data_IF_890524074579
#
_entry.id   IF_890524074579
#
_cell.length_a   1.000
_cell.length_b   1.000
_cell.length_c   1.000
_cell.angle_alpha   90.00
_cell.angle_beta   90.00
_cell.angle_gamma   90.00
#
_symmetry.space_group_name_H-M   'P 1'
#
loop_
_entity.id
_entity.type
_entity.pdbx_description
1 polymer ?
#
# COMPACT_ATOMS: atom_id res chain seq x y z
N UNK A 1 -13.06 -0.48 -16.76
CA UNK A 1 -12.92 -0.90 -15.95
C UNK A 1 -11.74 -0.07 -14.92
N UNK A 2 -12.08 0.82 -13.71
CA UNK A 2 -11.18 1.39 -13.36
C UNK A 2 -9.72 0.47 -13.14
N UNK A 3 -8.54 0.66 -13.27
CA UNK A 3 -7.23 0.15 -12.47
C UNK A 3 -6.71 0.47 -10.99
N UNK A 4 -7.11 -0.29 -10.52
CA UNK A 4 -6.81 -0.67 -9.08
C UNK A 4 -5.52 0.29 -8.85
N UNK A 5 -4.92 1.29 -7.84
CA UNK A 5 -3.73 2.02 -7.85
C UNK A 5 -3.14 0.15 -6.62
N UNK A 6 -1.77 -0.02 -7.26
CA UNK A 6 -1.49 -1.01 -6.93
C UNK A 6 -0.72 -0.36 -5.23
N UNK A 7 -0.57 -1.00 -3.76
CA UNK A 7 -0.89 -0.90 -3.50
C UNK A 7 0.76 -1.03 -2.73
N UNK A 8 1.58 -0.20 -2.12
CA UNK A 8 2.94 0.08 -1.78
C UNK A 8 3.93 -0.86 -1.27
N UNK A 9 3.32 -2.11 -1.62
CA UNK A 9 3.51 -3.41 -0.76
C UNK A 9 3.88 -4.20 -2.49
N UNK A 10 2.92 -4.02 -2.80
CA UNK A 10 2.81 -4.79 -4.48
C UNK A 10 4.17 -4.23 -5.35
N UNK A 11 4.08 -2.85 -5.37
CA UNK A 11 5.47 -1.94 -6.07
C UNK A 11 6.54 -2.59 -5.36
N UNK A 12 6.88 -2.59 -4.39
CA UNK A 12 7.81 -2.77 -4.16
C UNK A 12 8.16 -4.45 -4.52
N UNK A 13 7.48 -5.34 -4.11
CA UNK A 13 7.57 -6.43 -4.70
C UNK A 13 8.06 -6.59 -6.35
N UNK A 14 6.87 -6.07 -7.05
CA UNK A 14 7.48 -5.74 -8.61
C UNK A 14 9.06 -5.38 -8.61
N UNK A 15 9.61 -4.20 -7.90
CA UNK A 15 10.80 -4.05 -8.06
C UNK A 15 12.02 -4.87 -7.81
N UNK A 16 11.72 -5.32 -7.21
CA UNK A 16 12.72 -6.59 -6.43
C UNK A 16 12.55 -7.78 -7.74
N UNK A 17 11.05 -7.83 -8.14
CA UNK A 17 11.38 -9.04 -9.31
C UNK A 17 11.94 -8.80 -10.11
N UNK A 18 12.01 -7.18 -10.81
CA UNK A 18 12.93 -7.10 -11.82
C UNK A 18 14.33 -6.72 -11.39
N UNK A 19 14.74 -6.85 -10.04
CA UNK A 19 16.30 -6.61 -9.81
C UNK A 19 16.48 -8.14 -9.84
N UNK A 20 16.14 -9.23 -9.74
CA UNK A 20 16.07 -10.79 -9.75
C UNK A 20 16.16 -11.23 -11.20
N UNK A 21 15.09 -10.65 -11.66
CA UNK A 21 15.50 -11.43 -13.67
C UNK A 21 16.18 -10.66 -13.86
N UNK A 22 17.05 -9.31 -13.74
CA UNK A 22 17.97 -9.02 -13.79
C UNK A 22 19.72 -9.01 -13.55
N UNK A 23 18.91 -9.65 -12.33
CA UNK A 23 20.82 -10.47 -11.54
C UNK A 23 20.31 -12.24 -12.56
N UNK A 24 19.46 -12.32 -13.19
CA UNK A 24 19.59 -14.08 -13.96
C UNK A 24 20.39 -13.08 -15.59
N UNK A 25 20.51 -12.13 -15.83
CA UNK A 25 21.16 -11.67 -16.99
C UNK A 25 19.69 -11.32 -18.26
N UNK A 26 18.66 -10.72 -17.51
CA UNK A 26 17.64 -10.61 -18.49
C UNK A 26 17.85 -9.11 -18.59
N UNK A 27 17.39 -8.34 -19.98
CA UNK A 27 17.65 -6.81 -19.52
C UNK A 27 16.84 -5.91 -19.39
N UNK A 28 16.63 -5.06 -18.74
CA UNK A 28 16.07 -4.14 -17.69
C UNK A 28 14.76 -3.86 -18.19
N UNK A 29 14.48 -3.90 -19.69
CA UNK A 29 13.48 -3.63 -20.66
C UNK A 29 12.76 -4.66 -20.44
N UNK A 30 13.25 -5.79 -20.70
CA UNK A 30 12.19 -6.94 -20.97
C UNK A 30 11.61 -7.30 -19.03
N UNK A 31 12.60 -7.51 -18.38
CA UNK A 31 12.14 -7.54 -16.64
C UNK A 31 10.77 -6.70 -16.90
N UNK A 32 11.07 -5.61 -17.04
CA UNK A 32 9.96 -4.58 -17.03
C UNK A 32 8.64 -4.85 -17.57
N UNK A 33 8.66 -5.25 -18.38
CA UNK A 33 7.62 -5.88 -19.26
C UNK A 33 7.59 -7.11 -18.97
N UNK A 34 8.13 -8.43 -18.30
CA UNK A 34 7.64 -9.36 -17.58
C UNK A 34 6.49 -9.41 -16.47
N UNK A 35 6.90 -7.81 -15.86
CA UNK A 35 6.41 -7.87 -14.37
C UNK A 35 4.96 -7.01 -15.14
N UNK A 36 4.75 -7.01 -16.43
CA UNK A 36 3.42 -6.06 -16.77
C UNK A 36 3.50 -4.80 -16.11
N UNK A 37 4.73 -4.36 -16.20
CA UNK A 37 4.25 -2.72 -15.98
C UNK A 37 4.97 -1.90 -17.08
N UNK A 38 4.71 -0.38 -17.39
CA UNK A 38 5.10 0.10 -18.40
C UNK A 38 6.23 0.99 -17.66
N UNK A 39 7.35 0.99 -18.68
CA UNK A 39 8.63 1.44 -17.95
C UNK A 39 9.12 2.75 -17.49
N UNK A 40 7.50 3.60 -18.14
CA UNK A 40 7.87 4.90 -16.85
C UNK A 40 7.38 5.23 -15.58
N UNK A 41 6.53 4.13 -15.41
CA UNK A 41 5.75 3.39 -14.30
C UNK A 41 6.81 3.15 -13.57
N UNK A 42 7.53 1.87 -13.76
CA UNK A 42 8.80 1.32 -13.07
C UNK A 42 9.71 2.40 -12.81
N UNK A 43 10.51 3.31 -13.51
CA UNK A 43 11.34 4.45 -13.08
C UNK A 43 10.37 5.53 -12.14
N UNK A 44 9.10 5.79 -12.21
CA UNK A 44 8.61 6.63 -11.08
C UNK A 44 8.63 5.95 -9.89
N UNK A 45 8.25 4.36 -10.15
CA UNK A 45 8.48 3.90 -8.97
C UNK A 45 9.75 3.51 -7.99
N UNK A 46 10.67 3.09 -8.74
CA UNK A 46 11.84 3.21 -8.29
C UNK A 46 12.54 4.50 -7.90
N UNK A 47 12.58 5.55 -8.37
CA UNK A 47 12.48 7.00 -7.58
C UNK A 47 12.17 6.70 -6.13
N UNK A 48 10.45 6.17 -5.99
CA UNK A 48 10.14 6.65 -4.72
C UNK A 48 9.97 5.41 -3.97
N UNK A 49 10.31 4.29 -4.22
CA UNK A 49 10.12 2.96 -3.43
C UNK A 49 11.22 2.46 -3.48
N UNK A 50 12.29 2.66 -4.79
CA UNK A 50 13.75 2.28 -4.68
C UNK A 50 14.17 2.03 -3.47
N UNK A 51 15.18 1.46 -3.18
CA UNK A 51 15.70 1.29 -1.48
C UNK A 51 15.11 0.62 -0.22
N UNK A 52 14.03 0.84 -0.83
CA UNK A 52 13.00 -0.10 0.23
C UNK A 52 13.50 -1.11 0.98
N UNK A 53 14.31 -1.18 2.39
CA UNK A 53 14.63 -2.99 2.69
C UNK A 53 13.89 -3.50 3.15
N UNK A 54 13.89 -4.77 3.49
CA UNK A 54 12.79 -5.80 4.29
C UNK A 54 12.42 -5.28 5.37
N UNK A 55 13.08 -4.49 5.94
CA UNK A 55 12.37 -3.85 7.13
C UNK A 55 11.81 -2.56 7.30
N UNK A 56 12.07 -2.33 6.13
CA UNK A 56 11.28 -1.21 5.89
C UNK A 56 9.84 -1.28 5.35
N UNK A 57 10.10 -2.62 4.58
CA UNK A 57 8.28 -2.94 4.59
C UNK A 57 7.74 -4.00 5.38
N UNK A 58 8.38 -4.39 6.33
CA UNK A 58 7.91 -5.06 7.52
C UNK A 58 6.73 -4.05 8.32
N UNK A 59 8.12 -2.55 8.52
CA UNK A 59 7.11 -1.69 9.04
C UNK A 59 5.97 -1.00 8.98
N UNK A 60 6.75 -1.16 7.39
CA UNK A 60 5.06 -0.13 6.64
C UNK A 60 3.82 -1.21 6.88
N UNK A 61 3.80 -2.56 6.55
CA UNK A 61 2.60 -3.07 7.25
C UNK A 61 2.35 -3.45 8.32
N UNK A 62 3.20 -2.93 9.48
CA UNK A 62 2.64 -3.25 10.74
C UNK A 62 2.03 -2.05 11.01
N UNK A 63 2.56 -0.36 10.55
CA UNK A 63 1.92 0.51 10.52
C UNK A 63 0.75 0.67 9.79
N UNK A 64 0.46 0.28 8.30
CA UNK A 64 -0.84 -0.18 7.97
C UNK A 64 -2.16 -0.79 8.61
N UNK A 65 -1.67 -2.19 9.43
CA UNK A 65 -2.65 -2.83 10.37
C UNK A 65 -3.03 -2.13 11.43
N UNK A 66 -1.43 -1.33 12.16
CA UNK A 66 -2.74 -0.46 13.21
C UNK A 66 -3.20 0.43 13.07
N UNK A 67 -2.80 1.50 11.76
CA UNK A 67 -3.83 2.03 10.99
C UNK A 67 -5.39 2.14 10.77
N UNK A 68 -5.40 0.29 10.63
CA UNK A 68 -6.89 0.65 10.20
C UNK A 68 -7.07 -0.29 11.61
N UNK A 69 -6.41 -0.94 12.43
CA UNK A 69 -7.61 -1.55 13.51
C UNK A 69 -7.75 0.19 14.28
N UNK A 70 -7.15 1.42 14.59
CA UNK A 70 -7.04 2.94 14.80
C UNK A 70 -8.39 3.43 13.90
N UNK A 71 -8.42 3.27 13.19
CA UNK A 71 -9.50 4.05 12.33
C UNK A 71 -10.63 3.12 12.78
N UNK A 72 -11.41 1.43 12.48
CA UNK A 72 -11.87 0.98 13.39
C UNK A 72 -12.63 1.34 14.79
N UNK A 73 -11.36 1.32 15.42
CA UNK A 73 -11.69 2.08 16.43
C UNK A 73 -12.32 3.41 16.83
N UNK A 74 -12.03 4.08 16.61
CA UNK A 74 -12.52 5.39 16.44
C UNK A 74 -13.47 5.42 15.55
N UNK A 75 -13.85 4.92 14.65
CA UNK A 75 -15.47 5.21 13.72
C UNK A 75 -16.39 3.89 14.90
N UNK A 76 -15.91 3.05 15.33
CA UNK A 76 -16.98 2.49 16.70
C UNK A 76 -16.97 3.77 17.81
N UNK A 77 -15.99 4.42 18.10
CA UNK A 77 -15.90 5.15 19.28
C UNK A 77 -16.78 6.48 19.04
N UNK A 78 -17.19 6.68 17.71
CA UNK A 78 -17.45 7.26 17.32
C UNK A 78 -19.21 7.56 16.82
N UNK A 79 -19.57 6.26 16.52
CA UNK A 79 -21.04 6.23 16.58
C UNK A 79 -21.61 6.26 17.86
N UNK A 80 -20.95 5.62 18.87
CA UNK A 80 -21.34 5.39 20.10
C UNK A 80 -21.78 6.51 20.51
N UNK A 81 -20.70 7.87 20.59
CA UNK A 81 -21.21 8.85 20.99
C UNK A 81 -22.34 9.57 20.21
N UNK A 82 -22.07 9.11 18.98
CA UNK A 82 -23.72 9.56 18.11
C UNK A 82 -24.76 8.65 18.73
N UNK A 83 -24.82 8.18 18.90
CA UNK A 83 -25.83 7.49 19.46
C UNK A 83 -26.07 8.05 20.94
N UNK A 84 -25.57 8.23 22.23
CA UNK A 84 -25.27 8.78 23.53
C UNK A 84 -25.84 9.88 23.08
N UNK A 85 -25.63 10.68 22.27
CA UNK A 85 -25.93 12.59 22.14
C UNK A 85 -27.12 12.56 21.66
N UNK A 86 -27.42 11.57 20.36
CA UNK A 86 -29.21 11.36 20.23
C UNK A 86 -29.77 11.11 21.55
N UNK A 87 -29.97 10.09 22.40
CA UNK A 87 -30.45 9.29 23.16
C UNK A 87 -30.26 10.69 24.53
N UNK A 88 -29.51 11.44 24.51
CA UNK A 88 -29.40 12.27 25.86
C UNK A 88 -29.92 13.85 24.87
N UNK A 89 -30.28 14.17 23.83
CA UNK A 89 -30.87 15.09 23.07
C UNK A 89 -32.28 14.98 23.52
N UNK A 90 -33.30 14.10 22.92
CA UNK A 90 -34.98 13.33 24.07
C UNK A 90 -35.59 14.19 22.89
N UNK A 91 -36.50 13.19 22.13
CA UNK A 91 -37.10 13.52 21.47
C UNK A 91 -38.43 13.70 22.62
N UNK A 92 -39.09 14.77 23.21
CA UNK A 92 -40.31 14.96 23.77
C UNK A 92 -40.13 16.26 23.72
#
# INVERSE_FOLDING_TARGET
>A
MARKRPKPEEIVSKLRQVEILMGQGMSRLDAIRQIGVVEQTYYRWRKKYGGMGADQLKELKRLQKENERLRKAVSDLTLDKLILTEAAKGNY
#
